data_IF_086339605314
#
_entry.id   IF_086339605314
#
_cell.length_a   1.000
_cell.length_b   1.000
_cell.length_c   1.000
_cell.angle_alpha   90.00
_cell.angle_beta   90.00
_cell.angle_gamma   90.00
#
_symmetry.space_group_name_H-M   'P 1'
#
loop_
_entity.id
_entity.type
_entity.pdbx_description
1 polymer ?
#
# COMPACT_ATOMS: atom_id res chain seq x y z
N UNK A 1 -6.65 -18.89 -6.60
CA UNK A 1 -6.59 -18.17 -7.35
C UNK A 1 -6.45 -17.17 -6.53
N UNK A 2 -5.45 -15.89 -6.98
CA UNK A 2 -5.33 -14.78 -6.33
C UNK A 2 -6.03 -13.85 -7.29
N UNK A 3 -6.77 -12.92 -6.28
CA UNK A 3 -8.00 -11.83 -7.44
C UNK A 3 -7.05 -10.69 -7.81
N UNK A 4 -6.01 -10.85 -7.63
CA UNK A 4 -4.63 -9.78 -8.30
C UNK A 4 -3.83 -10.25 -9.44
N UNK A 5 -3.04 -9.12 -10.41
CA UNK A 5 -1.91 -9.36 -10.97
C UNK A 5 -0.84 -8.92 -10.56
N UNK A 6 0.26 -9.50 -10.11
CA UNK A 6 1.15 -9.28 -8.97
C UNK A 6 2.28 -8.02 -10.45
N UNK A 7 2.24 -8.20 -11.13
CA UNK A 7 3.37 -7.49 -12.44
C UNK A 7 2.36 -6.22 -12.40
N UNK A 8 1.02 -6.10 -12.45
CA UNK A 8 0.58 -5.30 -12.67
C UNK A 8 0.46 -4.22 -11.37
N UNK A 9 0.97 -4.74 -9.93
CA UNK A 9 0.82 -4.35 -8.76
C UNK A 9 1.65 -3.77 -8.66
N UNK A 10 3.03 -4.30 -8.76
CA UNK A 10 4.70 -3.89 -9.28
C UNK A 10 4.61 -2.42 -9.93
N UNK A 11 4.25 -2.71 -11.34
CA UNK A 11 4.33 -1.81 -12.39
C UNK A 11 3.68 -0.60 -11.74
N UNK A 12 2.52 -0.45 -10.97
CA UNK A 12 1.60 0.46 -10.66
C UNK A 12 2.53 1.26 -9.42
N UNK A 13 2.70 0.34 -8.91
CA UNK A 13 3.52 0.56 -7.08
C UNK A 13 4.48 1.62 -7.80
N UNK A 14 5.33 1.34 -8.36
CA UNK A 14 6.67 2.24 -9.01
C UNK A 14 6.35 3.40 -9.49
N UNK A 15 5.42 3.11 -10.39
CA UNK A 15 4.88 4.74 -11.01
C UNK A 15 4.67 5.85 -10.20
N UNK A 16 3.70 4.91 -8.39
CA UNK A 16 3.10 5.96 -7.81
C UNK A 16 4.76 6.77 -6.68
N UNK A 17 5.16 5.86 -6.31
CA UNK A 17 6.17 5.87 -5.70
C UNK A 17 5.62 5.07 -4.48
N UNK A 18 5.24 3.89 -4.38
CA UNK A 18 4.96 2.88 -3.10
C UNK A 18 6.13 2.26 -2.82
N UNK A 19 6.34 1.68 -1.40
CA UNK A 19 7.16 1.10 -1.28
C UNK A 19 6.68 -0.82 -1.21
N UNK A 20 5.12 -0.69 -0.30
CA UNK A 20 4.76 -1.86 -0.48
C UNK A 20 3.19 -1.72 -1.05
N UNK A 21 2.79 -2.86 -1.42
CA UNK A 21 1.18 -2.60 -1.89
C UNK A 21 0.72 -4.17 -0.60
N UNK A 22 -0.45 -3.69 -0.01
CA UNK A 22 -1.21 -4.18 0.71
C UNK A 22 -2.28 -5.51 0.07
N UNK A 23 -2.10 -6.30 0.35
CA UNK A 23 -3.13 -7.64 0.10
C UNK A 23 -3.96 -7.65 0.82
N UNK A 24 -5.17 -7.84 0.87
CA UNK A 24 -5.99 -8.65 1.77
C UNK A 24 -7.22 -8.99 1.28
N UNK A 25 -7.31 -10.68 1.63
CA UNK A 25 -8.21 -11.58 1.37
C UNK A 25 -7.68 -12.04 -0.02
N UNK A 26 -7.26 -11.61 -0.67
CA UNK A 26 -6.17 -12.01 -1.71
C UNK A 26 -6.58 -11.10 -3.13
N UNK A 27 -7.52 -9.94 -2.90
CA UNK A 27 -6.98 -8.62 -3.82
C UNK A 27 -6.28 -7.45 -2.75
N UNK A 28 -6.03 -6.60 -4.30
CA UNK A 28 -5.34 -5.62 -3.79
C UNK A 28 -5.90 -4.40 -3.18
N UNK A 29 -5.71 -4.12 -1.79
CA UNK A 29 -6.36 -3.06 -1.08
C UNK A 29 -5.74 -1.84 -0.81
N UNK A 30 -4.84 -1.73 -0.57
CA UNK A 30 -3.95 -0.61 -0.63
C UNK A 30 -2.19 -0.44 -0.88
N UNK A 31 -1.88 1.29 -1.10
CA UNK A 31 -0.10 0.63 -1.43
C UNK A 31 0.55 1.82 -0.46
N UNK A 32 1.53 1.30 0.61
CA UNK A 32 1.92 2.21 1.45
C UNK A 32 3.14 2.85 1.05
N UNK A 33 3.41 3.52 1.66
CA UNK A 33 4.69 4.66 1.83
C UNK A 33 5.31 5.06 3.06
N UNK A 34 6.21 5.48 3.63
CA UNK A 34 7.40 5.94 4.31
C UNK A 34 6.04 7.25 4.90
N UNK A 35 5.73 8.29 5.94
CA UNK A 35 5.85 9.32 6.26
C UNK A 35 7.01 10.48 6.36
N UNK A 36 6.76 11.11 5.87
CA UNK A 36 7.79 12.73 6.57
C UNK A 36 7.08 12.92 7.39
N UNK A 37 7.89 13.83 7.73
CA UNK A 37 7.72 15.32 8.34
C UNK A 37 6.60 16.11 8.54
N UNK A 38 6.12 16.22 6.86
CA UNK A 38 4.89 16.46 6.74
C UNK A 38 3.41 15.43 7.21
N UNK A 39 3.72 14.54 6.68
CA UNK A 39 2.88 13.53 7.18
C UNK A 39 2.96 13.25 8.61
N UNK A 40 3.61 14.42 9.71
CA UNK A 40 4.04 13.82 11.29
C UNK A 40 4.76 11.91 11.30
N UNK A 41 5.10 11.97 9.85
CA UNK A 41 5.68 10.58 10.41
C UNK A 41 4.64 9.26 10.24
N UNK A 42 3.45 10.00 10.28
CA UNK A 42 2.28 8.85 9.73
C UNK A 42 2.38 8.40 8.10
N UNK A 43 2.46 7.16 7.97
CA UNK A 43 2.68 6.34 6.57
C UNK A 43 1.56 7.04 5.70
N UNK A 44 1.95 7.26 4.70
CA UNK A 44 1.05 7.56 3.98
C UNK A 44 0.34 5.80 3.01
N UNK A 45 -0.87 6.40 2.78
CA UNK A 45 -1.59 4.86 2.25
C UNK A 45 -1.94 6.12 0.61
N UNK A 46 -2.43 5.20 -0.68
CA UNK A 46 -2.52 5.05 -1.96
C UNK A 46 -3.63 4.49 -1.98
N UNK A 47 -5.19 4.46 -2.14
CA UNK A 47 -6.14 3.76 -1.96
C UNK A 47 -7.49 4.42 -3.03
N UNK A 48 -7.87 3.44 -3.24
CA UNK A 48 -9.13 3.68 -4.06
C UNK A 48 -10.22 3.57 -3.52
N UNK A 49 -10.96 4.97 -2.89
CA UNK A 49 -12.10 5.42 -2.17
C UNK A 49 -13.18 5.01 -2.87
N UNK A 50 -13.85 4.00 -2.86
CA UNK A 50 -15.01 3.73 -3.02
C UNK A 50 -16.04 4.33 -3.41
N UNK A 51 -15.75 5.93 -2.92
CA UNK A 51 -17.08 6.66 -2.80
C UNK A 51 -16.55 8.23 -3.55
N UNK A 52 -15.84 7.81 -5.04
CA UNK A 52 -15.77 8.46 -5.68
C UNK A 52 -14.40 9.89 -5.34
N UNK A 53 -13.90 9.82 -4.67
CA UNK A 53 -12.70 10.54 -4.33
C UNK A 53 -11.48 10.05 -5.31
N UNK A 54 -10.73 11.17 -5.83
CA UNK A 54 -9.53 10.97 -6.80
C UNK A 54 -8.51 10.07 -6.14
N UNK A 55 -7.53 9.44 -6.79
CA UNK A 55 -7.16 9.07 -6.38
C UNK A 55 -5.92 9.73 -5.71
N UNK A 56 -5.35 9.62 -4.62
CA UNK A 56 -4.04 10.54 -3.88
C UNK A 56 -3.56 9.76 -2.90
N UNK A 57 -2.40 10.42 -2.52
CA UNK A 57 -1.58 9.90 -1.67
C UNK A 57 -2.48 10.23 -0.03
N UNK A 58 -2.35 9.77 1.07
CA UNK A 58 -3.76 10.32 2.08
C UNK A 58 -2.70 9.70 3.43
N UNK A 59 -2.25 10.27 4.65
CA UNK A 59 -2.07 10.27 5.87
C UNK A 59 -3.21 9.16 6.56
N UNK A 60 -2.37 7.78 7.10
CA UNK A 60 -3.29 6.58 6.77
C UNK A 60 -3.25 6.27 8.19
N UNK A 61 -3.31 7.49 9.76
CA UNK A 61 -3.33 7.25 10.88
C UNK A 61 -2.41 6.48 11.32
N UNK A 62 -1.72 5.77 11.08
CA UNK A 62 -0.82 4.63 11.68
C UNK A 62 1.08 5.51 11.35
N UNK A 63 1.72 4.92 11.89
CA UNK A 63 3.15 5.41 11.72
C UNK A 63 3.77 4.06 10.70
N UNK A 64 3.01 3.14 10.79
CA UNK A 64 3.91 1.94 10.16
C UNK A 64 2.92 0.70 9.60
N UNK A 65 3.13 0.39 8.62
CA UNK A 65 1.97 -0.65 7.47
C UNK A 65 1.85 -2.03 8.46
N UNK A 66 3.07 -2.54 8.73
CA UNK A 66 2.95 -3.22 9.88
C UNK A 66 1.63 -3.62 11.50
N UNK A 67 1.33 -2.10 11.58
CA UNK A 67 0.10 -2.13 12.98
C UNK A 67 -1.11 -2.11 12.13
N UNK A 68 -0.93 -1.99 11.00
CA UNK A 68 -2.28 -2.40 9.77
C UNK A 68 -2.24 -3.48 9.79
N UNK A 69 -1.17 -4.37 9.25
CA UNK A 69 -1.20 -5.56 8.63
C UNK A 69 -1.78 -6.52 9.75
N UNK A 70 -1.04 -6.00 11.64
CA UNK A 70 -1.39 -6.77 12.34
C UNK A 70 -2.66 -6.67 13.03
N UNK A 71 -3.24 -5.38 13.04
CA UNK A 71 -4.83 -5.34 12.93
C UNK A 71 -5.49 -6.20 11.96
N UNK A 72 -5.61 -6.47 10.90
CA UNK A 72 -6.16 -7.19 9.59
C UNK A 72 -5.72 -8.33 10.20
N UNK A 73 -4.79 -9.38 10.61
CA UNK A 73 -4.66 -10.42 11.17
C UNK A 73 -5.52 -10.77 12.06
N UNK A 74 -5.69 -9.45 12.94
CA UNK A 74 -5.80 -10.27 14.32
C UNK A 74 -7.38 -10.15 14.26
N UNK A 75 -7.91 -9.83 13.17
CA UNK A 75 -9.30 -10.00 12.62
C UNK A 75 -9.81 -11.02 11.90
N UNK A 76 -8.87 -12.28 12.00
CA UNK A 76 -8.73 -13.14 10.97
C UNK A 76 -8.63 -13.22 9.56
N UNK A 77 -8.35 -11.95 9.10
CA UNK A 77 -8.26 -11.73 7.87
C UNK A 77 -6.94 -12.30 7.38
N UNK A 78 -7.21 -12.86 5.87
CA UNK A 78 -5.51 -13.22 5.23
C UNK A 78 -4.78 -11.74 4.83
N UNK A 79 -3.68 -11.64 4.61
CA UNK A 79 -2.98 -10.46 4.76
C UNK A 79 -1.64 -10.98 3.95
N UNK A 80 -1.34 -9.95 3.05
CA UNK A 80 0.06 -10.16 2.27
C UNK A 80 0.93 -8.51 1.84
N UNK A 81 2.17 -8.83 2.07
CA UNK A 81 2.44 -7.74 1.68
C UNK A 81 3.84 -7.93 0.27
N UNK A 82 3.25 -7.24 -0.40
CA UNK A 82 3.96 -6.89 -1.78
C UNK A 82 5.28 -6.29 -1.75
N UNK A 83 6.57 -6.29 -1.99
CA UNK A 83 7.62 -4.90 -1.33
C UNK A 83 7.47 -4.74 -3.28
N UNK A 84 7.52 -3.07 -2.93
CA UNK A 84 7.79 -2.41 -4.28
C UNK A 84 9.19 -2.11 -4.78
N UNK A 85 10.21 -2.77 -5.17
CA UNK A 85 11.37 -2.34 -5.48
C UNK A 85 11.33 -0.78 -6.05
N UNK A 86 12.21 -0.19 -5.80
CA UNK A 86 12.53 1.40 -6.29
C UNK A 86 12.56 0.94 -8.04
N UNK A 87 12.47 1.83 -8.83
CA UNK A 87 12.91 2.22 -10.19
C UNK A 87 14.41 2.47 -10.20
N UNK A 88 14.94 1.28 -10.78
CA UNK A 88 16.40 1.46 -10.72
C UNK A 88 16.82 2.80 -11.92
N UNK A 89 16.75 3.93 -11.98
CA UNK A 89 17.08 4.71 -13.15
C UNK A 89 18.30 3.87 -13.79
N UNK A 90 18.10 3.27 -15.21
CA UNK A 90 19.23 3.50 -15.83
C UNK A 90 19.77 4.70 -16.19
N UNK A 91 20.89 4.96 -15.70
CA UNK A 91 22.01 5.93 -15.56
C UNK A 91 22.56 5.99 -17.57
#
# INVERSE_FOLDING_TARGET
>A
MPGYDEDKVIRFGQKIGAEVAFILNGSLRNYYKKGSKDSKFCCLTFTQHNNGRPLRWESANEHHWNRVVSFYKSLGHAVELIEIPELQEQE
#
